data_IF_067903141236
#
_entry.id   IF_067903141236
#
_cell.length_a   1.000
_cell.length_b   1.000
_cell.length_c   1.000
_cell.angle_alpha   90.00
_cell.angle_beta   90.00
_cell.angle_gamma   90.00
#
_symmetry.space_group_name_H-M   'P 1'
#
loop_
_entity.id
_entity.type
_entity.pdbx_description
1 polymer ?
#
# COMPACT_ATOMS: atom_id res chain seq x y z
N UNK A 1 19.35 -23.25 -20.39
CA UNK A 1 19.56 -23.07 -18.97
C UNK A 1 18.70 -22.08 -18.95
N UNK A 2 18.14 -21.65 -17.78
CA UNK A 2 17.24 -21.06 -16.98
C UNK A 2 18.32 -20.32 -16.48
N UNK A 3 18.43 -18.73 -16.78
CA UNK A 3 19.62 -18.17 -16.46
C UNK A 3 18.35 -17.27 -14.90
N UNK A 4 19.25 -17.13 -13.36
CA UNK A 4 19.08 -16.94 -12.37
C UNK A 4 18.57 -15.19 -12.41
N UNK A 5 17.64 -15.30 -11.46
CA UNK A 5 16.99 -13.84 -11.17
C UNK A 5 17.94 -13.30 -10.30
N UNK A 6 18.56 -12.15 -11.25
CA UNK A 6 19.84 -11.14 -10.43
C UNK A 6 19.22 -10.32 -9.44
N UNK A 7 19.51 -9.68 -8.42
CA UNK A 7 18.92 -8.50 -7.67
C UNK A 7 18.78 -7.19 -8.21
N UNK A 8 20.03 -7.07 -9.38
CA UNK A 8 20.06 -5.94 -10.48
C UNK A 8 19.16 -5.38 -11.33
N UNK A 9 18.62 -6.99 -11.54
CA UNK A 9 17.03 -6.95 -12.06
C UNK A 9 15.81 -6.03 -11.48
N UNK A 10 16.27 -6.25 -10.42
CA UNK A 10 15.05 -5.40 -9.15
C UNK A 10 15.57 -3.83 -9.35
N UNK A 11 16.18 -3.65 -9.19
CA UNK A 11 16.90 -2.23 -8.83
C UNK A 11 17.24 -1.25 -10.32
N UNK A 12 17.58 -2.24 -10.87
CA UNK A 12 18.15 -0.95 -11.97
C UNK A 12 16.54 -0.61 -13.32
N UNK A 13 15.42 -1.23 -12.58
CA UNK A 13 14.40 -0.57 -13.37
C UNK A 13 14.01 1.10 -12.72
N UNK A 14 13.41 2.09 -13.94
CA UNK A 14 12.18 2.73 -13.19
C UNK A 14 11.76 2.66 -11.84
N UNK A 15 11.96 3.28 -10.64
CA UNK A 15 11.07 3.14 -9.43
C UNK A 15 10.29 3.71 -9.01
N UNK A 16 9.18 3.59 -8.97
CA UNK A 16 8.70 2.30 -8.08
C UNK A 16 8.17 1.69 -8.86
N UNK A 17 8.89 0.34 -8.73
CA UNK A 17 8.58 -1.22 -9.31
C UNK A 17 7.89 -2.37 -8.77
N UNK A 18 7.14 -3.10 -9.15
CA UNK A 18 6.88 -4.07 -8.59
C UNK A 18 7.19 -5.47 -9.54
N UNK A 19 7.66 -6.62 -8.89
CA UNK A 19 7.98 -7.77 -9.29
C UNK A 19 7.51 -9.04 -8.46
N UNK A 20 6.81 -9.91 -8.98
CA UNK A 20 6.06 -10.99 -8.84
C UNK A 20 7.68 -12.32 -9.03
N UNK A 21 7.49 -12.62 -8.02
CA UNK A 21 8.50 -14.05 -8.17
C UNK A 21 8.24 -15.52 -7.74
N UNK A 22 8.40 -16.03 -8.06
CA UNK A 22 7.99 -17.41 -8.22
C UNK A 22 8.71 -18.19 -7.52
N UNK A 23 8.75 -18.57 -6.21
CA UNK A 23 10.16 -19.78 -5.52
C UNK A 23 9.51 -21.05 -5.38
N UNK A 24 8.60 -21.24 -6.40
CA UNK A 24 7.87 -22.97 -6.22
C UNK A 24 6.94 -23.07 -4.98
N UNK A 25 7.58 -22.73 -4.03
CA UNK A 25 7.19 -22.75 -2.64
C UNK A 25 6.42 -21.71 -1.82
N UNK A 26 7.04 -20.46 -2.24
CA UNK A 26 6.50 -19.20 -1.54
C UNK A 26 6.36 -18.60 -2.86
N UNK A 27 5.52 -17.31 -3.15
CA UNK A 27 5.46 -16.58 -4.01
C UNK A 27 5.78 -15.22 -3.17
N UNK A 28 6.46 -14.32 -3.58
CA UNK A 28 6.85 -13.05 -3.35
C UNK A 28 6.40 -11.81 -4.52
N UNK A 29 5.45 -11.12 -3.88
CA UNK A 29 5.69 -9.88 -4.19
C UNK A 29 6.76 -8.28 -4.00
N UNK A 30 7.26 -8.19 -4.57
CA UNK A 30 8.40 -7.55 -4.34
C UNK A 30 8.50 -6.17 -4.86
N UNK A 31 8.45 -5.14 -3.94
CA UNK A 31 8.10 -3.36 -3.93
C UNK A 31 9.40 -2.87 -3.69
N UNK A 32 9.66 -2.28 -5.34
CA UNK A 32 10.65 -0.79 -5.40
C UNK A 32 10.58 -0.29 -4.65
N UNK A 33 11.74 0.88 -4.69
CA UNK A 33 11.54 2.02 -3.50
C UNK A 33 10.72 3.35 -3.73
N UNK A 34 9.97 3.65 -2.72
CA UNK A 34 9.02 4.21 -2.85
C UNK A 34 9.60 5.77 -2.78
N UNK A 35 9.28 7.20 -4.05
CA UNK A 35 9.83 8.26 -3.46
C UNK A 35 8.86 8.83 -2.13
N UNK A 36 10.00 9.95 -2.15
CA UNK A 36 9.64 10.70 -0.60
C UNK A 36 8.38 11.41 -0.82
N UNK A 37 7.35 11.30 0.11
CA UNK A 37 6.14 11.94 0.20
C UNK A 37 5.87 13.39 -0.30
N UNK A 38 7.30 14.01 -0.38
CA UNK A 38 7.23 15.50 -0.93
C UNK A 38 7.89 15.28 -2.56
N UNK A 39 8.07 14.28 -3.18
CA UNK A 39 8.38 14.19 -4.75
C UNK A 39 6.87 13.73 -5.01
N UNK A 40 6.04 13.48 -4.19
CA UNK A 40 4.52 12.80 -4.54
C UNK A 40 3.16 14.08 -4.90
N UNK A 41 3.17 14.08 -6.23
CA UNK A 41 2.01 14.56 -6.26
C UNK A 41 0.42 14.02 -5.51
N UNK A 42 -0.73 14.67 -5.11
CA UNK A 42 -1.41 13.36 -4.57
C UNK A 42 -1.68 12.48 -5.41
N UNK A 43 -2.12 13.23 -7.24
CA UNK A 43 -2.55 12.05 -8.10
C UNK A 43 -1.32 10.76 -8.03
N UNK A 44 -0.25 10.63 -8.03
CA UNK A 44 0.51 9.85 -8.22
C UNK A 44 0.89 8.83 -7.09
N UNK A 45 0.38 9.21 -5.68
CA UNK A 45 0.22 8.38 -4.74
C UNK A 45 -1.26 7.46 -5.24
N UNK A 46 -1.72 8.23 -5.69
CA UNK A 46 -3.78 7.49 -5.92
C UNK A 46 -3.43 6.31 -6.80
N UNK A 47 -2.50 6.63 -8.56
CA UNK A 47 -2.18 5.78 -9.04
C UNK A 47 -1.26 4.76 -8.61
N UNK A 48 -0.56 4.69 -7.89
CA UNK A 48 0.64 3.99 -7.15
C UNK A 48 -0.25 3.00 -6.11
N UNK A 49 -0.92 3.55 -5.46
CA UNK A 49 -1.87 3.07 -4.69
C UNK A 49 -2.71 2.06 -5.64
N UNK A 50 -3.47 2.14 -6.12
CA UNK A 50 -4.48 1.49 -7.75
C UNK A 50 -3.21 -0.07 -8.33
N UNK A 51 -1.73 0.32 -8.44
CA UNK A 51 -1.04 -0.20 -9.15
C UNK A 51 -0.87 -1.28 -8.21
N UNK A 52 -0.60 -1.04 -6.86
CA UNK A 52 -0.43 -2.34 -6.05
C UNK A 52 -1.01 -3.11 -5.50
N UNK A 53 -2.47 -2.60 -5.14
CA UNK A 53 -3.92 -3.30 -5.65
C UNK A 53 -3.81 -4.14 -5.79
N UNK A 54 -3.83 -3.97 -7.74
CA UNK A 54 -4.01 -4.70 -8.57
C UNK A 54 -2.88 -5.88 -8.85
N UNK A 55 -1.58 -5.18 -8.55
CA UNK A 55 -0.80 -6.81 -8.37
C UNK A 55 -1.19 -7.34 -7.23
N UNK A 56 -1.27 -6.95 -5.54
CA UNK A 56 -1.61 -8.03 -4.93
C UNK A 56 -2.71 -8.70 -4.80
N UNK A 57 -3.95 -8.37 -5.53
CA UNK A 57 -5.04 -8.99 -6.56
C UNK A 57 -4.10 -10.14 -7.17
N UNK A 58 -3.78 -9.79 -7.98
CA UNK A 58 -2.85 -10.73 -8.92
C UNK A 58 -1.94 -11.74 -8.84
N UNK A 59 -1.10 -11.51 -7.55
CA UNK A 59 -0.45 -12.16 -6.85
C UNK A 59 -1.13 -13.56 -6.04
N UNK A 60 -2.31 -13.13 -5.93
CA UNK A 60 -3.39 -14.22 -5.06
C UNK A 60 -3.85 -14.78 -5.74
N UNK A 61 -4.68 -14.14 -7.13
CA UNK A 61 -5.09 -15.06 -7.93
C UNK A 61 -4.08 -16.22 -8.72
N UNK A 62 -2.88 -15.83 -8.69
CA UNK A 62 -1.78 -16.53 -9.26
C UNK A 62 -2.02 -17.70 -8.76
N UNK A 63 -1.45 -17.58 -7.07
CA UNK A 63 -1.49 -18.61 -6.02
C UNK A 63 -2.50 -19.85 -6.05
N UNK A 64 -3.90 -18.80 -6.44
CA UNK A 64 -4.94 -19.69 -6.38
C UNK A 64 -5.03 -20.64 -7.52
N UNK A 65 -4.74 -20.15 -8.71
CA UNK A 65 -4.25 -20.89 -9.79
C UNK A 65 -3.17 -22.02 -9.90
N UNK A 66 -2.34 -21.59 -9.39
CA UNK A 66 -1.02 -22.27 -9.33
C UNK A 66 -1.23 -23.97 -8.55
N UNK A 67 -2.09 -24.15 -7.46
CA UNK A 67 -2.44 -24.83 -6.57
C UNK A 67 -4.10 -24.97 -5.80
N UNK A 68 -4.96 -25.21 -6.85
CA UNK A 68 -6.41 -24.52 -6.02
C UNK A 68 -6.43 -24.88 -4.61
N UNK A 69 -5.73 -26.59 -4.40
CA UNK A 69 -6.01 -27.34 -3.37
C UNK A 69 -5.62 -26.72 -2.04
N UNK A 70 -3.87 -26.69 -2.20
CA UNK A 70 -3.03 -25.94 -1.41
C UNK A 70 -2.74 -24.46 -2.08
N UNK A 71 -2.89 -23.67 -2.17
CA UNK A 71 -2.27 -21.86 -2.72
C UNK A 71 -1.35 -22.23 -2.29
N UNK A 72 0.06 -21.88 -3.01
CA UNK A 72 1.37 -21.15 -1.50
C UNK A 72 0.81 -19.82 -1.07
N UNK A 73 1.64 -19.45 -0.36
CA UNK A 73 1.53 -18.03 0.81
C UNK A 73 2.14 -16.77 -0.62
N UNK A 74 1.42 -16.13 -0.44
CA UNK A 74 2.10 -14.60 -0.88
C UNK A 74 2.92 -13.48 -0.11
N UNK A 75 3.86 -13.22 -0.41
CA UNK A 75 4.40 -12.30 0.64
C UNK A 75 5.21 -11.23 0.51
N UNK A 76 4.60 -10.08 0.65
CA UNK A 76 4.73 -8.68 0.34
C UNK A 76 6.50 -8.70 1.06
N UNK A 77 7.26 -8.03 -0.22
CA UNK A 77 8.52 -7.75 0.00
C UNK A 77 8.73 -6.28 -0.34
N UNK A 78 9.36 -5.62 0.89
CA UNK A 78 9.61 -4.02 0.49
C UNK A 78 11.41 -3.94 0.06
N UNK A 79 11.66 -3.13 -0.98
CA UNK A 79 12.99 -2.92 -1.20
C UNK A 79 13.98 -2.18 0.42
N UNK A 80 14.86 -3.01 0.60
CA UNK A 80 16.13 -2.62 1.45
C UNK A 80 15.86 -3.45 2.90
N UNK A 81 14.53 -4.05 2.50
CA UNK A 81 13.86 -4.61 4.17
C UNK A 81 13.30 -6.12 3.93
N UNK A 82 14.21 -7.12 2.50
CA UNK A 82 14.01 -7.91 2.35
C UNK A 82 14.46 -9.07 3.30
N UNK A 83 13.78 -10.00 4.02
CA UNK A 83 13.80 -11.21 4.41
C UNK A 83 14.67 -12.35 3.80
N UNK A 84 15.56 -12.77 4.91
CA UNK A 84 16.76 -13.72 4.12
C UNK A 84 15.71 -14.99 3.64
N UNK A 85 15.05 -15.21 3.89
CA UNK A 85 14.22 -15.99 2.40
C UNK A 85 13.85 -15.32 1.31
N UNK A 86 13.84 -14.38 1.14
CA UNK A 86 13.60 -13.73 -0.36
C UNK A 86 15.23 -13.98 -0.78
N UNK A 87 16.33 -13.33 -0.14
CA UNK A 87 17.65 -12.71 -0.43
C UNK A 87 18.55 -13.66 -1.08
N UNK A 88 17.95 -15.28 -0.23
CA UNK A 88 18.64 -16.74 -0.33
C UNK A 88 18.16 -17.01 -2.18
N UNK A 89 17.15 -16.71 -2.72
CA UNK A 89 16.78 -16.86 -3.94
C UNK A 89 17.60 -16.53 -5.16
N UNK A 90 18.08 -15.47 -4.70
CA UNK A 90 19.65 -14.78 -5.61
C UNK A 90 20.87 -15.13 -5.36
N UNK A 91 22.11 -15.76 -6.55
CA UNK A 91 22.65 -15.61 -6.61
C UNK A 91 23.73 -14.96 -5.14
N UNK A 92 23.46 -13.93 -5.15
CA UNK A 92 24.94 -12.87 -4.53
C UNK A 92 23.15 -11.96 -3.89
N UNK A 93 23.29 -11.41 -2.72
CA UNK A 93 22.37 -10.18 -2.66
C UNK A 93 23.17 -8.96 -1.64
N UNK A 94 23.33 -7.99 -2.08
CA UNK A 94 23.91 -6.68 -1.26
C UNK A 94 23.48 -5.66 -0.68
N UNK A 95 23.38 -5.73 0.53
CA UNK A 95 22.21 -4.44 1.42
C UNK A 95 23.17 -3.16 0.79
N UNK A 96 22.03 -1.81 0.17
CA UNK A 96 22.62 -0.79 -0.28
C UNK A 96 22.30 0.07 1.06
N UNK A 97 23.10 0.68 1.80
CA UNK A 97 23.27 1.24 3.04
C UNK A 97 22.26 2.41 2.78
N UNK A 98 22.35 3.14 1.25
CA UNK A 98 21.34 4.63 1.55
C UNK A 98 19.82 4.21 1.53
N UNK A 99 19.13 3.07 1.16
CA UNK A 99 18.07 2.90 1.19
C UNK A 99 17.49 3.38 2.84
N UNK A 100 16.82 4.41 3.02
CA UNK A 100 16.76 4.51 3.91
C UNK A 100 14.49 3.62 4.42
N UNK A 101 15.08 2.84 5.39
CA UNK A 101 13.48 2.59 5.18
C UNK A 101 13.10 2.96 6.15
N UNK A 102 11.66 3.28 5.94
CA UNK A 102 10.69 4.09 6.64
C UNK A 102 9.72 3.14 6.53
N UNK A 103 8.51 3.64 8.19
CA UNK A 103 6.87 3.12 8.13
C UNK A 103 7.08 1.81 8.39
N UNK A 104 6.68 0.66 7.54
CA UNK A 104 6.27 -0.93 8.04
C UNK A 104 7.59 -1.57 7.42
N UNK A 105 8.53 -1.22 6.68
CA UNK A 105 9.69 -1.86 6.36
C UNK A 105 10.86 -1.74 7.47
N UNK A 106 10.84 -0.83 8.23
CA UNK A 106 11.67 -0.72 9.50
C UNK A 106 11.32 -1.45 10.55
N UNK A 107 10.16 -2.11 10.44
CA UNK A 107 9.33 -3.33 11.65
C UNK A 107 10.05 -4.93 11.30
N UNK A 108 10.91 -4.75 10.32
CA UNK A 108 11.00 -6.05 10.40
C UNK A 108 10.02 -7.21 10.22
N UNK A 109 8.93 -6.79 9.71
CA UNK A 109 7.93 -8.11 9.96
C UNK A 109 7.28 -8.47 8.20
N UNK A 110 7.92 -9.67 8.03
CA UNK A 110 6.99 -10.27 6.90
C UNK A 110 5.44 -10.27 6.68
N UNK A 111 5.14 -9.58 5.98
CA UNK A 111 3.62 -9.10 5.86
C UNK A 111 3.15 -10.22 4.49
N UNK A 112 1.85 -10.66 5.17
CA UNK A 112 1.18 -11.65 3.78
C UNK A 112 0.39 -10.65 2.73
N UNK A 113 0.67 -10.75 1.51
CA UNK A 113 -0.50 -10.07 0.55
C UNK A 113 -1.81 -10.06 0.76
N UNK A 114 -2.50 -10.85 1.34
CA UNK A 114 -3.61 -10.97 1.51
C UNK A 114 -3.69 -9.71 2.47
N UNK A 115 -2.71 -9.70 3.47
CA UNK A 115 -3.33 -8.51 4.42
C UNK A 115 -2.73 -7.27 4.18
N UNK A 116 -1.66 -6.90 3.48
CA UNK A 116 -1.41 -5.95 3.06
C UNK A 116 -3.03 -5.13 2.09
N UNK A 117 -2.77 -6.18 1.18
CA UNK A 117 -4.18 -6.02 0.32
C UNK A 117 -5.79 -5.58 1.31
N UNK A 118 -6.12 -5.64 2.38
CA UNK A 118 -6.81 -6.19 3.44
C UNK A 118 -6.83 -4.20 4.07
N UNK A 119 -5.45 -3.95 3.74
CA UNK A 119 -5.03 -2.49 4.39
C UNK A 119 -5.29 -1.47 3.51
N UNK A 120 -5.22 -1.80 2.28
CA UNK A 120 -4.76 -0.74 1.41
C UNK A 120 -6.45 -0.99 0.46
N UNK A 121 -7.29 -1.79 0.85
CA UNK A 121 -8.69 -2.08 0.48
C UNK A 121 -9.57 -1.28 1.33
N UNK A 122 -9.30 -1.03 2.66
CA UNK A 122 -10.21 -0.71 3.86
C UNK A 122 -11.51 0.56 3.30
N UNK A 123 -12.36 0.79 3.33
CA UNK A 123 -12.70 1.55 2.38
C UNK A 123 -13.90 2.36 3.95
N UNK A 124 -13.31 2.07 5.31
CA UNK A 124 -14.23 2.45 6.20
C UNK A 124 -13.03 2.93 7.67
N UNK A 125 -12.65 3.80 7.91
CA UNK A 125 -12.24 4.16 9.33
C UNK A 125 -12.87 4.81 10.35
N UNK A 126 -12.20 4.72 11.30
CA UNK A 126 -12.87 5.54 12.70
C UNK A 126 -12.39 7.53 12.57
N UNK A 127 -12.89 8.16 12.85
CA UNK A 127 -12.67 9.28 13.03
C UNK A 127 -11.50 9.65 13.33
N UNK A 128 -11.04 9.07 14.36
CA UNK A 128 -9.64 8.99 15.22
C UNK A 128 -8.36 8.41 14.24
N UNK A 129 -8.86 7.32 13.66
CA UNK A 129 -8.02 7.11 12.50
C UNK A 129 -7.68 8.21 11.15
N UNK A 130 -8.30 8.66 10.84
CA UNK A 130 -8.60 9.56 9.80
C UNK A 130 -7.73 10.84 10.48
N UNK A 131 -8.30 11.54 11.58
CA UNK A 131 -7.23 12.46 12.53
C UNK A 131 -5.89 12.71 12.80
N UNK A 132 -5.44 11.17 13.02
CA UNK A 132 -3.74 10.63 13.23
C UNK A 132 -3.01 10.96 11.98
N UNK A 133 -1.67 11.49 12.35
CA UNK A 133 -0.79 11.34 11.40
C UNK A 133 0.42 10.58 11.48
N UNK A 134 1.01 9.77 10.96
CA UNK A 134 0.70 9.84 9.22
C UNK A 134 -1.18 9.04 9.15
N UNK A 135 -1.44 9.20 7.98
CA UNK A 135 -2.97 8.39 7.57
C UNK A 135 -2.67 7.27 7.35
N UNK A 136 -3.21 6.23 7.19
CA UNK A 136 -3.68 5.05 7.44
C UNK A 136 -3.37 4.89 5.27
N UNK A 137 -2.86 3.83 4.90
CA UNK A 137 -2.60 3.43 3.37
C UNK A 137 -3.42 3.58 2.64
N UNK A 138 -3.79 3.74 1.47
CA UNK A 138 -4.57 4.10 0.38
C UNK A 138 -5.79 4.92 1.00
N UNK A 139 -5.40 5.83 2.34
CA UNK A 139 -6.87 6.59 2.27
C UNK A 139 -6.18 8.75 1.17
N UNK A 140 -7.35 8.47 0.51
CA UNK A 140 -6.89 9.90 -0.06
C UNK A 140 -7.52 11.68 1.13
N UNK A 141 -5.90 12.03 1.54
CA UNK A 141 -6.27 12.95 2.79
C UNK A 141 -6.54 14.19 1.65
N UNK A 142 -7.30 14.55 0.75
CA UNK A 142 -8.38 15.49 -0.17
C UNK A 142 -9.65 15.16 0.38
N UNK A 143 -10.24 13.47 0.83
CA UNK A 143 -11.42 13.12 0.81
C UNK A 143 -11.82 11.94 2.09
N UNK A 144 -11.10 12.44 3.19
CA UNK A 144 -11.39 11.60 4.19
C UNK A 144 -12.97 11.47 4.68
N UNK A 145 -13.89 12.40 4.94
CA UNK A 145 -14.87 11.88 4.72
C UNK A 145 -15.47 10.82 4.61
N UNK A 146 -15.02 10.45 2.90
CA UNK A 146 -15.58 9.37 2.02
C UNK A 146 -15.65 7.53 3.20
N UNK A 147 -14.39 7.91 3.73
CA UNK A 147 -13.96 6.63 4.82
C UNK A 147 -14.82 6.86 6.02
N UNK A 148 -15.43 7.93 6.35
CA UNK A 148 -15.90 7.48 7.74
C UNK A 148 -17.44 7.23 7.59
N UNK A 149 -17.86 6.16 8.43
CA UNK A 149 -19.41 5.62 8.56
C UNK A 149 -20.35 7.06 8.61
N UNK A 150 -21.78 6.44 8.44
CA UNK A 150 -22.69 7.38 8.45
C UNK A 150 -22.84 7.73 9.94
N UNK A 151 -22.46 7.55 10.68
CA UNK A 151 -22.33 7.81 11.91
C UNK A 151 -21.38 8.50 12.62
N UNK A 152 -20.24 8.31 11.83
CA UNK A 152 -19.06 8.75 12.58
C UNK A 152 -18.88 10.12 11.78
N UNK A 153 -19.55 10.28 9.91
CA UNK A 153 -20.01 11.45 9.63
C UNK A 153 -20.42 12.48 10.18
N UNK A 154 -21.65 12.00 10.42
CA UNK A 154 -22.91 12.98 11.25
C UNK A 154 -22.47 13.29 12.72
N UNK A 155 -21.76 12.62 13.46
CA UNK A 155 -20.65 12.67 14.41
C UNK A 155 -19.79 13.98 14.71
N UNK A 156 -18.97 13.75 13.15
CA UNK A 156 -17.66 14.59 13.41
C UNK A 156 -18.41 15.90 12.47
N UNK A 157 -18.81 16.23 11.41
CA UNK A 157 -19.50 17.08 10.14
C UNK A 157 -20.45 17.38 11.21
N UNK A 158 -21.07 16.96 11.94
CA UNK A 158 -22.19 17.93 12.89
C UNK A 158 -23.78 17.67 11.82
N UNK A 159 -23.51 17.03 10.71
CA UNK A 159 -24.41 16.94 9.81
C UNK A 159 -24.85 15.63 8.81
N UNK A 160 -26.44 15.08 8.23
CA UNK A 160 -25.73 13.97 6.81
C UNK A 160 -25.32 14.38 5.96
N UNK A 161 -24.59 13.01 5.56
CA UNK A 161 -23.78 13.32 4.29
C UNK A 161 -24.32 13.63 3.09
N UNK A 162 -25.72 13.31 2.97
CA UNK A 162 -26.81 13.93 1.93
C UNK A 162 -26.75 15.37 2.00
N UNK A 163 -26.99 15.91 3.55
CA UNK A 163 -26.94 17.27 3.66
C UNK A 163 -25.65 18.12 2.84
N UNK A 164 -24.47 17.52 3.46
CA UNK A 164 -22.99 17.85 2.86
C UNK A 164 -22.99 17.77 1.59
N UNK A 165 -23.60 16.80 1.06
CA UNK A 165 -23.26 16.79 -0.36
C UNK A 165 -24.06 17.70 -1.06
N UNK A 166 -25.05 18.06 -0.81
CA UNK A 166 -25.99 19.65 -1.51
C UNK A 166 -25.25 20.58 -1.06
N UNK A 167 -24.02 20.99 -0.53
CA UNK A 167 -23.59 22.13 0.29
C UNK A 167 -22.38 22.70 -1.03
N UNK A 168 -22.40 24.08 -1.67
CA UNK A 168 -21.51 24.20 -2.50
C UNK A 168 -19.71 23.68 -1.92
N UNK A 169 -18.60 23.51 -2.81
CA UNK A 169 -17.53 23.00 -2.43
C UNK A 169 -16.50 23.58 -1.83
N UNK A 170 -16.69 25.16 -1.66
CA UNK A 170 -16.17 25.50 -1.16
C UNK A 170 -16.68 25.83 0.37
N UNK A 171 -17.75 25.54 0.65
CA UNK A 171 -18.35 25.37 1.98
C UNK A 171 -17.92 23.88 2.29
N UNK A 172 -17.98 22.66 1.56
CA UNK A 172 -17.44 21.84 2.63
C UNK A 172 -16.36 21.38 2.63
N UNK A 173 -15.05 22.33 1.80
CA UNK A 173 -13.80 22.37 1.92
C UNK A 173 -13.57 23.38 3.39
N UNK A 174 -14.47 24.04 3.65
CA UNK A 174 -14.54 25.08 4.82
C UNK A 174 -14.56 24.10 6.03
N UNK A 175 -15.65 23.28 6.60
CA UNK A 175 -15.99 22.36 7.03
C UNK A 175 -15.17 21.20 7.62
N UNK A 176 -14.56 20.73 6.15
CA UNK A 176 -13.40 19.77 6.79
C UNK A 176 -12.50 20.28 6.79
N UNK A 177 -12.02 21.47 7.12
CA UNK A 177 -10.70 22.22 7.40
C UNK A 177 -11.19 22.51 9.04
N UNK A 178 -12.33 22.49 9.09
CA UNK A 178 -12.46 22.97 10.67
C UNK A 178 -12.73 22.10 11.28
N UNK A 179 -13.18 20.83 11.08
CA UNK A 179 -12.98 19.51 12.05
C UNK A 179 -11.72 18.85 11.48
N UNK A 180 -10.54 19.22 10.90
CA UNK A 180 -9.23 18.49 10.52
C UNK A 180 -9.26 17.19 9.56
N UNK A 181 -10.43 17.49 9.04
CA UNK A 181 -10.80 16.68 7.53
C UNK A 181 -9.84 17.04 6.51
N UNK A 182 -8.21 17.63 6.27
CA UNK A 182 -7.77 18.63 5.40
C UNK A 182 -6.51 18.29 5.60
#
# INVERSE_FOLDING_TARGET
MALPFLQENLYSVPQPALFLLDNRLEVYLWQGRQPDDAECTGSAKIRWDMERKCAMETALQYCREKNHKRPPQAYLILAGAEPLTFTNIFPYWERDPDIKLQGEAARNKVTLVKDALSRLSKTQYTAEELLAKPLPEGVDPLRLEIYLSDQDFQRVLEMKREEFNSLPNWKQINLKKSKGLF
#
